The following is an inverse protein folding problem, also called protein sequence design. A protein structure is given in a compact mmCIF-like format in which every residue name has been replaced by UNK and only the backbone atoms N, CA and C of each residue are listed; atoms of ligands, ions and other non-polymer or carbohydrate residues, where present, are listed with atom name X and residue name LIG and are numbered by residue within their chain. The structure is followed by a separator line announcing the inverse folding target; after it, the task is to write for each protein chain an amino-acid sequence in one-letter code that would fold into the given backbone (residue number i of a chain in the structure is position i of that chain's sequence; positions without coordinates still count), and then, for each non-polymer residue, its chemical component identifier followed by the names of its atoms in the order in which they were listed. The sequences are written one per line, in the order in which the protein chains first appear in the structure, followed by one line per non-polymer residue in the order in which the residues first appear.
data_IF_282296113973
#
_entry.id   IF_282296113973
#
_cell.length_a   1.000
_cell.length_b   1.000
_cell.length_c   1.000
_cell.angle_alpha   90.00
_cell.angle_beta   90.00
_cell.angle_gamma   90.00
#
_symmetry.space_group_name_H-M   'P 1'
#
loop_
_entity.id
_entity.type
_entity.pdbx_description
1 polymer ?
#
# COMPACT_ATOMS: atom_id res chain seq x y z
N UNK A 1 7.41 26.33 70.59
CA UNK A 1 7.26 26.34 69.34
C UNK A 1 8.32 27.04 68.24
N UNK A 2 8.81 26.70 67.29
CA UNK A 2 9.65 27.07 66.57
C UNK A 2 8.99 28.15 65.17
N UNK A 3 9.38 28.77 64.80
CA UNK A 3 7.96 29.38 63.87
C UNK A 3 8.43 29.02 62.30
N UNK A 4 7.63 28.56 61.85
CA UNK A 4 7.69 27.88 60.39
C UNK A 4 8.13 28.73 59.99
N UNK A 5 9.16 28.44 59.13
CA UNK A 5 9.72 29.72 58.01
C UNK A 5 8.46 29.47 56.93
N UNK A 6 7.73 31.00 56.31
CA UNK A 6 7.07 31.22 55.29
C UNK A 6 8.02 31.69 54.25
N UNK A 7 7.95 30.67 53.40
CA UNK A 7 8.73 31.23 52.20
C UNK A 7 7.95 31.75 51.29
N UNK A 8 8.50 33.56 51.13
CA UNK A 8 8.09 34.37 50.84
C UNK A 8 8.79 34.26 48.91
N UNK A 9 7.76 33.83 48.52
CA UNK A 9 8.41 33.78 46.69
C UNK A 9 8.10 34.92 46.20
N UNK A 10 9.59 35.62 46.05
CA UNK A 10 9.60 36.64 44.95
C UNK A 10 8.84 36.49 43.49
N UNK A 11 8.26 37.89 42.94
CA UNK A 11 8.02 37.90 41.42
C UNK A 11 9.23 37.73 40.69
N UNK A 12 10.24 38.00 41.15
CA UNK A 12 11.66 37.28 40.23
C UNK A 12 12.10 36.14 40.30
N UNK A 13 11.65 35.03 41.78
CA UNK A 13 11.48 33.69 41.23
C UNK A 13 10.54 33.28 40.60
N UNK A 14 9.51 33.56 41.03
CA UNK A 14 8.06 33.56 39.87
C UNK A 14 8.97 33.45 37.92
N UNK A 15 9.35 34.63 38.00
CA UNK A 15 9.66 34.71 36.34
C UNK A 15 10.68 34.00 36.11
N UNK A 16 11.76 34.27 37.25
CA UNK A 16 12.72 33.18 37.01
C UNK A 16 12.38 31.46 36.31
N UNK A 17 11.81 30.87 37.62
CA UNK A 17 11.05 29.77 37.04
C UNK A 17 10.27 29.56 36.07
N UNK A 18 9.53 30.49 35.58
CA UNK A 18 8.57 30.43 34.16
C UNK A 18 9.27 30.60 33.06
N UNK A 19 10.56 31.77 33.17
CA UNK A 19 11.94 31.74 32.12
C UNK A 19 12.64 30.76 31.47
N UNK A 20 12.78 30.23 32.87
CA UNK A 20 13.53 28.22 32.81
C UNK A 20 12.75 27.24 32.45
N UNK A 21 11.22 27.24 32.53
CA UNK A 21 10.56 26.58 32.00
C UNK A 21 10.25 26.46 30.53
N UNK A 22 10.16 27.99 30.05
CA UNK A 22 9.69 28.15 29.04
C UNK A 22 11.33 27.72 27.98
N UNK A 23 12.78 28.32 28.64
CA UNK A 23 13.72 27.70 27.52
C UNK A 23 13.65 26.28 27.30
N UNK A 24 13.51 25.14 28.69
CA UNK A 24 13.62 24.17 28.49
C UNK A 24 12.91 23.63 26.98
N UNK A 25 11.25 24.06 27.27
CA UNK A 25 10.19 24.03 26.29
C UNK A 25 10.86 24.12 24.42
N UNK A 26 11.64 25.26 24.51
CA UNK A 26 12.30 26.13 23.39
C UNK A 26 13.23 24.97 22.85
N UNK A 27 14.21 24.77 24.05
CA UNK A 27 15.81 23.76 23.63
C UNK A 27 15.17 22.54 23.15
N UNK A 28 13.94 21.80 23.70
CA UNK A 28 13.64 20.53 22.93
C UNK A 28 12.69 20.88 21.45
N UNK A 29 12.39 21.21 21.58
CA UNK A 29 11.27 21.97 20.37
C UNK A 29 12.41 22.23 19.11
N UNK A 30 13.85 23.14 19.92
CA UNK A 30 14.23 23.51 18.95
C UNK A 30 15.73 22.29 17.95
N UNK A 31 15.90 21.45 18.86
CA UNK A 31 16.05 20.39 18.41
C UNK A 31 15.34 19.60 17.60
N UNK A 32 14.52 19.35 17.82
CA UNK A 32 13.53 18.26 17.52
C UNK A 32 13.26 19.06 15.65
N UNK A 33 13.77 20.53 15.77
CA UNK A 33 13.00 21.17 14.61
C UNK A 33 14.25 20.97 13.45
N UNK A 34 15.77 20.84 13.97
CA UNK A 34 16.82 20.42 13.49
C UNK A 34 17.14 19.40 13.24
N UNK A 35 16.66 18.14 14.17
CA UNK A 35 16.19 17.06 13.13
C UNK A 35 15.40 16.93 11.92
N UNK A 36 14.02 17.63 11.69
CA UNK A 36 13.44 17.61 10.82
C UNK A 36 13.91 18.47 9.75
N UNK A 37 14.72 19.79 9.71
CA UNK A 37 15.12 20.36 9.23
C UNK A 37 15.50 19.90 7.47
N UNK A 38 16.23 19.37 7.38
CA UNK A 38 16.76 18.72 6.09
C UNK A 38 15.36 17.91 5.45
N UNK A 39 14.53 17.45 5.70
CA UNK A 39 13.43 17.09 4.96
C UNK A 39 12.89 17.74 4.72
N UNK A 40 12.12 18.93 5.75
CA UNK A 40 11.45 19.83 5.46
C UNK A 40 11.78 20.93 4.20
N UNK A 41 13.37 21.39 4.09
CA UNK A 41 13.75 22.13 2.94
C UNK A 41 13.81 21.31 1.90
N UNK A 42 13.42 19.99 1.54
CA UNK A 42 13.63 19.45 0.61
C UNK A 42 11.95 19.10 0.02
N UNK A 43 11.08 19.13 1.05
CA UNK A 43 10.21 19.36 -0.01
C UNK A 43 9.61 20.81 -0.43
N UNK A 44 9.55 20.77 -1.55
CA UNK A 44 9.71 21.95 -2.57
C UNK A 44 8.10 22.34 -2.95
N UNK A 45 7.16 21.15 -2.96
CA UNK A 45 5.71 21.18 -2.95
C UNK A 45 5.05 20.81 -2.03
N UNK A 46 4.68 21.31 -0.96
CA UNK A 46 3.36 21.46 -0.25
C UNK A 46 2.17 21.04 -0.52
N UNK A 47 1.62 21.23 -1.86
CA UNK A 47 0.43 21.01 -1.83
C UNK A 47 -0.26 20.32 -2.99
N UNK A 48 -1.14 19.59 -3.55
CA UNK A 48 -1.42 19.19 -4.50
C UNK A 48 -1.63 19.30 -6.21
N UNK A 49 -0.43 18.88 -7.27
CA UNK A 49 -0.78 19.30 -8.18
C UNK A 49 -0.85 17.94 -9.25
N UNK A 50 -1.21 18.18 -10.52
CA UNK A 50 -1.28 17.26 -11.34
C UNK A 50 -0.48 16.24 -12.24
N UNK A 51 0.85 17.58 -12.08
CA UNK A 51 2.00 17.46 -12.73
C UNK A 51 2.78 16.34 -11.93
N UNK A 52 3.28 15.20 -11.86
CA UNK A 52 3.76 14.07 -10.50
C UNK A 52 4.87 14.86 -9.81
N UNK A 53 5.23 14.67 -8.60
CA UNK A 53 6.44 14.84 -8.17
C UNK A 53 7.79 14.23 -8.33
N UNK A 54 9.16 14.53 -8.39
CA UNK A 54 10.02 14.91 -8.60
C UNK A 54 10.62 13.39 -7.70
N UNK A 55 11.39 12.20 -8.52
CA UNK A 55 11.71 11.29 -7.33
C UNK A 55 12.44 11.62 -6.48
N UNK A 56 13.11 12.34 -6.59
CA UNK A 56 14.17 13.30 -5.14
C UNK A 56 13.05 12.95 -3.87
N UNK A 57 11.83 13.53 -4.42
CA UNK A 57 10.87 14.27 -3.06
C UNK A 57 9.97 13.49 -2.64
N UNK A 58 9.81 12.03 -3.39
CA UNK A 58 9.12 11.09 -3.24
C UNK A 58 10.10 10.14 -2.20
N UNK A 59 10.86 10.07 -3.13
CA UNK A 59 12.25 9.75 -1.74
C UNK A 59 12.13 9.90 -0.67
N UNK A 60 12.32 11.37 -0.76
CA UNK A 60 12.49 12.47 0.53
C UNK A 60 10.94 12.30 1.89
N UNK A 61 9.84 12.20 0.85
CA UNK A 61 8.79 11.41 1.68
C UNK A 61 8.77 10.51 2.05
N UNK A 62 9.23 9.45 1.74
CA UNK A 62 9.36 7.99 1.98
C UNK A 62 10.31 7.76 3.28
N UNK A 63 11.50 8.80 3.35
CA UNK A 63 12.58 8.59 4.42
C UNK A 63 12.09 9.49 5.99
N UNK A 64 10.78 10.69 5.30
CA UNK A 64 10.80 11.32 6.49
C UNK A 64 9.81 10.82 7.20
N UNK A 65 9.02 9.51 6.56
CA UNK A 65 7.68 8.74 7.33
C UNK A 65 8.60 7.46 7.73
N UNK A 66 9.75 6.98 7.35
CA UNK A 66 10.75 5.90 7.86
C UNK A 66 11.29 6.83 9.46
N UNK A 67 11.44 8.19 9.63
CA UNK A 67 11.99 8.52 10.16
C UNK A 67 11.05 8.82 11.39
N UNK A 68 9.75 9.05 11.17
CA UNK A 68 8.60 9.51 11.87
C UNK A 68 7.96 8.01 12.69
N UNK A 69 7.84 7.30 11.76
CA UNK A 69 7.43 6.19 12.47
C UNK A 69 8.70 5.17 13.61
N UNK A 70 9.90 5.57 13.29
CA UNK A 70 10.97 4.91 14.37
C UNK A 70 10.89 5.74 15.72
N UNK A 71 10.23 6.83 16.01
CA UNK A 71 10.10 7.97 17.33
C UNK A 71 8.86 7.12 18.09
N UNK A 72 7.85 5.76 17.04
CA UNK A 72 6.50 6.01 17.80
C UNK A 72 5.57 6.82 18.60
N UNK A 73 6.10 8.17 17.70
CA UNK A 73 5.06 9.01 18.27
C UNK A 73 3.63 9.41 17.47
N UNK A 74 2.63 8.31 17.82
CA UNK A 74 1.56 8.33 16.80
C UNK A 74 0.56 9.19 16.17
N UNK A 75 0.65 10.64 17.22
CA UNK A 75 -0.12 11.94 16.80
C UNK A 75 0.70 12.17 15.55
N UNK A 76 2.00 12.41 16.20
CA UNK A 76 2.76 12.85 15.27
C UNK A 76 3.02 12.21 13.74
N UNK A 77 3.02 11.00 13.85
CA UNK A 77 3.26 10.09 12.51
C UNK A 77 1.66 10.56 12.13
N UNK A 78 0.42 10.15 12.37
CA UNK A 78 -1.24 10.69 11.63
C UNK A 78 -0.47 11.82 11.39
N UNK A 79 -0.03 13.19 12.16
CA UNK A 79 0.05 14.88 11.42
C UNK A 79 1.07 14.71 9.67
N UNK A 80 1.76 14.06 10.24
CA UNK A 80 2.75 13.73 8.92
C UNK A 80 2.20 12.85 7.95
N UNK A 81 1.79 11.72 7.90
CA UNK A 81 0.88 11.03 6.82
C UNK A 81 0.26 12.12 6.13
N UNK A 82 -1.17 12.68 6.96
CA UNK A 82 -1.94 13.36 6.54
C UNK A 82 -1.46 14.62 5.68
N UNK A 83 -0.06 15.23 6.53
CA UNK A 83 0.75 16.24 5.52
C UNK A 83 1.47 15.88 3.79
N UNK A 84 1.71 14.45 4.02
CA UNK A 84 2.75 13.69 3.00
C UNK A 84 1.36 13.58 1.84
N UNK A 85 0.34 13.16 2.37
CA UNK A 85 -0.83 12.91 1.61
C UNK A 85 -1.39 14.13 0.42
N UNK A 86 -1.12 14.99 0.63
CA UNK A 86 -1.37 16.47 0.32
C UNK A 86 -1.24 16.25 -0.88
N UNK A 87 0.25 16.39 -1.57
CA UNK A 87 1.05 16.31 -2.63
C UNK A 87 1.31 15.01 -3.14
N UNK A 88 1.02 14.42 -2.42
CA UNK A 88 0.99 12.70 -2.49
C UNK A 88 -0.27 11.84 -3.12
N UNK A 89 -0.80 12.53 -3.10
CA UNK A 89 -2.84 12.21 -3.05
C UNK A 89 -3.00 10.83 -3.99
N UNK A 90 -1.86 11.10 -5.40
CA UNK A 90 -1.77 10.19 -6.55
C UNK A 90 -1.27 9.31 -6.65
N UNK A 91 -0.97 9.37 -5.32
CA UNK A 91 0.62 8.03 -5.36
C UNK A 91 -0.26 6.71 -4.26
N UNK A 92 -0.77 5.53 -4.84
CA UNK A 92 -1.13 4.47 -4.14
C UNK A 92 0.02 3.61 -3.11
N UNK A 93 1.38 3.86 -2.96
CA UNK A 93 2.09 3.27 -2.34
C UNK A 93 1.98 4.45 -0.58
N UNK A 94 2.14 5.24 -0.86
CA UNK A 94 2.02 6.34 0.49
C UNK A 94 0.11 6.16 1.46
N UNK A 95 -0.47 6.21 0.55
CA UNK A 95 -2.02 5.17 0.77
C UNK A 95 -1.64 4.05 1.95
N UNK A 96 -1.25 3.01 1.33
CA UNK A 96 -1.08 1.57 1.15
C UNK A 96 -0.17 1.42 2.60
N UNK A 97 1.03 2.58 2.36
CA UNK A 97 1.96 2.25 3.38
C UNK A 97 1.31 2.91 4.91
N UNK A 98 0.25 4.18 4.93
CA UNK A 98 -0.80 4.74 6.09
C UNK A 98 -1.52 3.65 6.67
N UNK A 99 -2.36 3.00 5.45
CA UNK A 99 -3.13 2.06 6.22
C UNK A 99 -2.42 1.03 6.76
N UNK A 100 -1.45 0.35 6.49
CA UNK A 100 -0.61 -0.65 7.59
C UNK A 100 -0.03 0.19 8.46
N UNK A 101 0.57 1.12 8.59
CA UNK A 101 0.54 1.93 9.68
C UNK A 101 -0.62 2.04 10.63
N UNK A 102 -1.91 2.16 10.70
CA UNK A 102 -2.83 2.44 11.03
C UNK A 102 -3.57 0.82 11.50
N UNK A 103 -3.50 -0.35 10.68
CA UNK A 103 -3.88 -1.51 11.07
C UNK A 103 -3.73 -2.17 12.15
N UNK A 104 -2.77 -2.01 12.98
CA UNK A 104 -2.52 -2.61 13.68
C UNK A 104 -2.62 -1.62 15.02
N UNK A 105 -2.67 -0.37 15.11
CA UNK A 105 -3.65 0.12 16.01
C UNK A 105 -4.81 0.92 16.01
N UNK A 106 -5.47 1.36 14.84
CA UNK A 106 -6.82 1.75 14.40
C UNK A 106 -7.41 0.83 12.99
N UNK A 107 -7.87 -0.07 13.46
CA UNK A 107 -8.56 -0.60 12.13
C UNK A 107 -9.49 0.44 11.61
N UNK A 108 -10.52 1.10 11.98
CA UNK A 108 -11.45 1.79 11.73
C UNK A 108 -10.80 2.64 10.72
N UNK A 109 -9.87 3.55 11.33
CA UNK A 109 -8.85 4.51 10.91
C UNK A 109 -8.21 4.04 9.26
N UNK A 110 -7.99 2.88 9.64
CA UNK A 110 -6.88 2.02 8.55
C UNK A 110 -8.13 2.25 7.37
N UNK A 111 -9.00 1.61 7.62
CA UNK A 111 -10.41 1.61 6.76
C UNK A 111 -11.09 3.13 6.14
N UNK A 112 -10.75 4.15 6.86
CA UNK A 112 -11.50 5.43 6.14
C UNK A 112 -9.86 5.54 5.45
N UNK A 113 -8.55 5.14 5.53
CA UNK A 113 -7.88 5.69 4.64
C UNK A 113 -8.28 4.83 3.09
N UNK A 114 -8.18 3.70 3.15
CA UNK A 114 -8.38 3.08 2.07
C UNK A 114 -10.04 3.35 1.42
N UNK A 115 -10.47 3.76 2.25
CA UNK A 115 -12.09 4.56 1.12
C UNK A 115 -11.54 5.72 0.99
N UNK A 116 -10.96 6.07 1.43
CA UNK A 116 -10.29 7.79 0.79
C UNK A 116 -9.77 7.43 -0.35
N UNK A 117 -8.33 6.80 -0.04
CA UNK A 117 -7.72 6.46 -1.43
C UNK A 117 -8.42 5.98 -2.51
N UNK A 118 -9.29 5.10 -2.18
CA UNK A 118 -10.31 4.22 -3.45
C UNK A 118 -11.36 5.15 -4.26
N UNK A 119 -12.13 5.57 -3.33
CA UNK A 119 -13.62 6.56 -3.80
C UNK A 119 -13.16 8.23 -3.85
N UNK A 120 -11.94 9.07 -3.73
CA UNK A 120 -11.51 10.33 -3.65
C UNK A 120 -10.13 10.66 -4.55
N UNK A 121 -9.17 10.21 -4.17
CA UNK A 121 -7.95 10.37 -4.51
C UNK A 121 -7.28 9.71 -6.33
N UNK A 122 -7.05 8.13 -5.70
CA UNK A 122 -6.66 7.32 -6.82
C UNK A 122 -7.65 6.45 -6.80
N UNK A 123 -8.82 6.93 -7.41
CA UNK A 123 -9.91 6.17 -7.97
C UNK A 123 -9.83 5.48 -9.24
N UNK A 124 -9.04 5.74 -10.15
CA UNK A 124 -8.67 5.42 -11.08
C UNK A 124 -7.28 4.35 -11.57
N UNK A 125 -6.72 3.84 -10.19
CA UNK A 125 -5.52 3.35 -10.31
C UNK A 125 -5.80 1.79 -10.02
N UNK A 126 -5.60 0.93 -10.49
CA UNK A 126 -5.57 -0.56 -10.19
C UNK A 126 -5.03 -0.66 -9.26
N UNK A 127 -3.95 -0.19 -8.93
CA UNK A 127 -2.94 -1.03 -7.64
C UNK A 127 -3.29 -0.22 -6.31
N UNK A 128 -4.60 0.86 -6.45
CA UNK A 128 -5.09 1.31 -5.31
C UNK A 128 -6.32 -0.02 -4.86
N UNK A 129 -7.28 -0.16 -5.66
CA UNK A 129 -8.49 -1.01 -5.55
C UNK A 129 -7.87 -3.00 -5.40
N UNK A 130 -6.53 -2.95 -5.89
CA UNK A 130 -6.01 -4.32 -5.69
C UNK A 130 -5.12 -4.15 -4.10
N UNK A 131 -4.89 -3.09 -3.75
CA UNK A 131 -4.04 -3.36 -2.41
C UNK A 131 -5.52 -3.15 -1.71
N UNK A 132 -6.71 -2.28 -1.61
CA UNK A 132 -8.09 -2.56 -0.81
C UNK A 132 -8.18 -3.42 -0.91
N UNK A 133 -8.82 -4.23 -2.25
CA UNK A 133 -9.26 -5.76 -1.66
C UNK A 133 -8.26 -7.04 -1.15
N UNK A 134 -7.18 -6.83 -1.19
CA UNK A 134 -6.38 -7.21 -0.24
C UNK A 134 -6.44 -7.17 1.18
N UNK A 135 -6.30 -5.49 1.33
CA UNK A 135 -7.12 -5.45 2.85
C UNK A 135 -8.32 -5.78 2.94
N UNK A 136 -8.91 -5.53 2.58
CA UNK A 136 -10.56 -6.42 3.10
C UNK A 136 -11.08 -7.75 2.82
N UNK A 137 -10.22 -8.30 2.24
CA UNK A 137 -10.02 -9.99 1.99
C UNK A 137 -9.48 -10.18 3.58
N UNK A 138 -8.30 -9.82 3.88
CA UNK A 138 -7.86 -9.90 5.54
C UNK A 138 -8.34 -9.84 6.23
N UNK A 139 -9.04 -8.77 6.43
CA UNK A 139 -10.54 -8.57 7.63
C UNK A 139 -12.04 -9.25 7.09
N UNK A 140 -11.99 -10.09 6.16
CA UNK A 140 -12.85 -10.76 6.22
C UNK A 140 -14.10 -10.33 5.37
N UNK A 141 -13.94 -9.23 5.19
CA UNK A 141 -15.02 -8.40 3.69
C UNK A 141 -14.59 -8.88 2.92
N UNK A 142 -15.00 -10.08 2.44
CA UNK A 142 -14.97 -11.21 1.34
C UNK A 142 -15.78 -10.29 0.08
N UNK A 143 -16.88 -10.09 0.12
CA UNK A 143 -17.82 -9.33 -0.88
C UNK A 143 -17.18 -8.31 -1.46
N UNK A 144 -17.03 -7.29 -0.24
CA UNK A 144 -16.43 -6.25 -0.78
C UNK A 144 -15.20 -6.01 -1.31
N UNK A 145 -14.02 -7.36 -0.99
CA UNK A 145 -12.42 -7.23 -1.75
C UNK A 145 -12.95 -8.10 -3.37
N UNK A 146 -14.04 -8.81 -3.21
CA UNK A 146 -14.49 -9.53 -4.57
C UNK A 146 -15.73 -8.56 -5.67
N UNK A 147 -16.25 -6.98 -4.71
CA UNK A 147 -16.15 -6.12 -5.83
C UNK A 147 -15.13 -5.30 -6.37
N UNK A 148 -14.54 -5.04 -5.11
CA UNK A 148 -13.02 -4.60 -5.98
C UNK A 148 -12.50 -4.85 -6.88
N UNK A 149 -12.10 -5.82 -6.62
CA UNK A 149 -11.17 -7.08 -7.82
C UNK A 149 -12.44 -7.11 -9.62
N UNK A 150 -13.36 -7.06 -8.69
CA UNK A 150 -14.83 -7.32 -10.09
C UNK A 150 -14.36 -5.43 -10.84
N UNK A 151 -14.54 -4.61 -10.09
CA UNK A 151 -14.31 -3.23 -10.58
C UNK A 151 -13.59 -3.05 -11.50
N UNK A 152 -11.93 -3.88 -10.81
CA UNK A 152 -10.61 -3.66 -11.87
C UNK A 152 -10.53 -4.18 -13.00
N UNK A 153 -11.10 -5.61 -12.98
CA UNK A 153 -10.98 -6.37 -14.12
C UNK A 153 -12.03 -6.53 -14.75
N UNK A 154 -12.81 -5.46 -14.89
CA UNK A 154 -14.06 -5.12 -15.99
C UNK A 154 -14.00 -3.37 -16.39
N UNK A 155 -13.88 -2.90 -15.66
CA UNK A 155 -14.22 -1.37 -15.44
C UNK A 155 -12.99 -0.83 -15.59
N UNK A 156 -11.86 -0.74 -14.94
CA UNK A 156 -10.73 0.19 -14.47
C UNK A 156 -9.74 -0.31 -15.83
N UNK A 157 -9.22 -1.82 -15.98
CA UNK A 157 -7.86 -1.84 -16.69
C UNK A 157 -8.01 -3.61 -16.81
N UNK A 158 -9.28 -3.54 -17.80
CA UNK A 158 -9.59 -5.44 -18.60
C UNK A 158 -8.33 -6.28 -18.57
N UNK A 159 -7.22 -5.39 -19.28
CA UNK A 159 -6.19 -6.01 -19.87
C UNK A 159 -5.09 -6.23 -18.49
N UNK A 160 -5.11 -5.47 -17.83
CA UNK A 160 -3.90 -5.53 -16.54
C UNK A 160 -4.11 -7.32 -16.13
N UNK A 161 -3.33 -7.79 -16.70
CA UNK A 161 -3.25 -9.17 -16.39
C UNK A 161 -2.35 -9.62 -15.06
N UNK A 162 -1.61 -8.48 -14.33
CA UNK A 162 -2.24 -8.52 -12.82
C UNK A 162 -2.94 -8.20 -12.08
N UNK A 163 -3.62 -7.75 -12.15
CA UNK A 163 -5.02 -7.59 -11.27
C UNK A 163 -6.23 -8.98 -11.87
N UNK A 164 -5.99 -9.54 -13.06
CA UNK A 164 -6.50 -11.00 -13.65
C UNK A 164 -6.16 -12.07 -12.93
N UNK A 165 -4.85 -12.03 -12.51
CA UNK A 165 -4.05 -13.32 -11.22
C UNK A 165 -4.47 -12.88 -10.51
N UNK A 166 -4.55 -11.52 -9.27
CA UNK A 166 -4.81 -11.21 -8.31
C UNK A 166 -6.38 -11.98 -7.96
N UNK A 167 -7.51 -11.57 -8.94
CA UNK A 167 -8.49 -12.11 -9.29
C UNK A 167 -8.93 -13.54 -9.13
N UNK A 168 -8.18 -14.07 -9.69
CA UNK A 168 -8.08 -15.43 -9.61
C UNK A 168 -7.70 -16.36 -8.58
N UNK A 169 -6.59 -15.60 -8.09
CA UNK A 169 -5.72 -16.42 -7.13
C UNK A 169 -7.04 -15.89 -5.39
N UNK A 170 -7.60 -14.60 -5.01
CA UNK A 170 -8.33 -14.31 -4.42
C UNK A 170 -9.67 -15.59 -4.62
N UNK A 171 -10.78 -15.65 -5.82
CA UNK A 171 -11.64 -16.66 -5.86
C UNK A 171 -11.22 -17.98 -5.46
N UNK A 172 -10.24 -18.74 -5.77
CA UNK A 172 -9.15 -19.44 -5.36
C UNK A 172 -8.94 -20.18 -3.49
N UNK A 173 -8.86 -18.96 -3.49
CA UNK A 173 -8.47 -18.53 -1.41
C UNK A 173 -9.91 -19.04 -1.41
N UNK A 174 -10.93 -18.40 -1.74
CA UNK A 174 -12.52 -18.45 -1.48
C UNK A 174 -12.84 -19.95 -1.64
N UNK A 175 -12.28 -21.03 -2.47
CA UNK A 175 -13.07 -22.21 -2.72
C UNK A 175 -13.64 -22.23 -3.88
N UNK A 176 -13.92 -20.69 -4.64
CA UNK A 176 -14.83 -20.79 -6.01
C UNK A 176 -13.61 -21.14 -7.17
N UNK A 177 -13.36 -22.29 -7.24
CA UNK A 177 -12.59 -23.03 -8.77
C UNK A 177 -13.12 -22.47 -9.87
N UNK A 178 -14.64 -22.05 -9.88
CA UNK A 178 -15.06 -21.97 -11.25
C UNK A 178 -15.21 -20.66 -11.91
N UNK A 179 -15.03 -19.78 -10.87
CA UNK A 179 -15.23 -18.10 -10.98
C UNK A 179 -13.59 -17.90 -11.27
N UNK A 180 -12.49 -18.53 -10.56
CA UNK A 180 -11.41 -18.54 -11.10
C UNK A 180 -10.77 -19.04 -12.07
N UNK A 181 -11.71 -19.56 -12.71
CA UNK A 181 -11.55 -20.13 -14.38
C UNK A 181 -11.93 -19.07 -15.21
N UNK A 182 -13.12 -18.85 -14.89
CA UNK A 182 -14.02 -17.99 -15.94
C UNK A 182 -13.10 -16.69 -15.85
N UNK A 183 -12.95 -16.00 -14.99
CA UNK A 183 -11.99 -14.93 -14.58
C UNK A 183 -10.69 -14.99 -15.91
N UNK A 184 -10.21 -16.04 -15.73
CA UNK A 184 -8.81 -15.80 -16.45
C UNK A 184 -9.12 -16.81 -18.15
N UNK A 185 -9.84 -17.07 -18.29
CA UNK A 185 -10.75 -17.44 -19.93
C UNK A 185 -11.30 -16.23 -20.10
N UNK A 186 -11.79 -15.28 -19.53
CA UNK A 186 -12.16 -13.72 -20.01
C UNK A 186 -11.25 -13.19 -20.75
N UNK A 187 -10.28 -13.24 -19.39
CA UNK A 187 -8.89 -12.57 -20.04
C UNK A 187 -7.65 -12.96 -20.96
N UNK A 188 -8.25 -14.36 -21.54
CA UNK A 188 -7.75 -15.25 -22.78
C UNK A 188 -8.09 -14.89 -23.85
N UNK A 189 -9.67 -14.35 -23.71
CA UNK A 189 -10.38 -14.29 -24.76
C UNK A 189 -10.35 -12.45 -25.36
N UNK A 190 -10.02 -11.66 -24.21
CA UNK A 190 -10.01 -10.32 -24.81
C UNK A 190 -8.34 -10.16 -25.11
N UNK A 191 -7.58 -10.56 -24.64
CA UNK A 191 -5.87 -10.79 -25.29
C UNK A 191 -5.52 -11.80 -26.67
N UNK A 192 -6.30 -12.50 -27.16
CA UNK A 192 -6.86 -13.07 -28.56
C UNK A 192 -7.28 -12.31 -29.13
N UNK A 193 -8.20 -11.53 -29.05
CA UNK A 193 -9.21 -10.38 -29.69
C UNK A 193 -8.29 -9.56 -30.00
N UNK A 194 -7.50 -9.12 -28.89
CA UNK A 194 -6.44 -7.70 -28.84
C UNK A 194 -5.93 -7.65 -30.39
N UNK A 195 -5.29 -8.91 -30.17
CA UNK A 195 -4.51 -9.24 -31.60
C UNK A 195 -2.75 -8.83 -31.16
N UNK A 196 -2.77 -8.07 -30.18
CA UNK A 196 -1.29 -7.70 -29.64
C UNK A 196 -0.77 -8.70 -29.17
N UNK A 197 -0.33 -9.87 -29.42
CA UNK A 197 0.04 -10.97 -28.88
C UNK A 197 1.59 -10.84 -27.72
N UNK A 198 1.50 -9.99 -27.13
CA UNK A 198 2.40 -9.56 -26.45
C UNK A 198 2.22 -10.40 -25.18
N UNK A 199 1.13 -10.41 -24.46
CA UNK A 199 0.33 -11.07 -23.00
C UNK A 199 0.02 -12.24 -23.07
N UNK A 200 -0.75 -12.62 -24.30
CA UNK A 200 -1.66 -13.59 -24.56
C UNK A 200 -0.70 -14.87 -24.20
N UNK A 201 0.55 -15.45 -23.95
CA UNK A 201 1.47 -16.34 -23.54
C UNK A 201 1.49 -16.43 -22.62
N UNK A 202 1.43 -15.07 -21.77
CA UNK A 202 1.90 -15.20 -19.79
C UNK A 202 0.57 -15.43 -19.71
N UNK A 203 -0.84 -15.05 -20.41
CA UNK A 203 -1.93 -15.22 -19.38
C UNK A 203 -2.64 -17.43 -19.97
N UNK A 204 -1.89 -17.48 -20.92
CA UNK A 204 -2.13 -18.69 -21.37
C UNK A 204 -1.53 -19.64 -20.51
N UNK A 205 -0.19 -19.55 -19.98
CA UNK A 205 0.79 -20.32 -19.22
C UNK A 205 0.04 -20.31 -17.98
N UNK A 206 -0.67 -19.02 -17.35
CA UNK A 206 -1.60 -18.93 -16.53
C UNK A 206 -2.57 -20.02 -15.94
N UNK A 207 -3.18 -20.06 -17.36
CA UNK A 207 -4.63 -20.51 -16.95
C UNK A 207 -4.67 -21.81 -17.07
N UNK A 208 -3.27 -22.22 -17.96
CA UNK A 208 -2.71 -23.94 -18.01
C UNK A 208 -2.22 -24.15 -16.27
N UNK A 209 -1.52 -23.29 -15.92
CA UNK A 209 -1.25 -24.07 -14.61
C UNK A 209 -2.31 -23.89 -13.37
N UNK A 210 -3.10 -22.93 -13.66
CA UNK A 210 -4.01 -22.93 -12.80
C UNK A 210 -5.20 -23.84 -13.42
N UNK A 211 -5.39 -24.64 -14.79
CA UNK A 211 -6.19 -25.85 -14.37
C UNK A 211 -5.31 -27.09 -13.75
N UNK A 212 -4.10 -27.01 -14.11
CA UNK A 212 -3.65 -28.37 -13.99
C UNK A 212 -3.77 -28.58 -12.12
N UNK A 213 -3.25 -27.08 -11.50
CA UNK A 213 -3.58 -27.09 -10.16
C UNK A 213 -4.76 -27.34 -9.25
N UNK A 214 -5.67 -26.72 -9.91
CA UNK A 214 -7.51 -26.60 -9.24
C UNK A 214 -8.44 -27.98 -9.96
N UNK A 215 -7.58 -28.70 -10.76
CA UNK A 215 -8.57 -29.79 -11.77
C UNK A 215 -8.24 -30.93 -11.73
N UNK A 216 -6.22 -31.07 -11.73
CA UNK A 216 -5.63 -32.33 -11.87
C UNK A 216 -5.71 -33.00 -11.11
N UNK A 217 -5.73 -33.28 -10.08
CA UNK A 217 -6.33 -34.47 -8.96
C UNK A 217 -7.18 -35.22 -9.31
N UNK A 218 -8.13 -35.50 -10.18
CA UNK A 218 -8.83 -36.13 -10.69
C UNK A 218 -8.42 -37.44 -11.64
N UNK A 219 -7.00 -37.73 -11.84
CA UNK A 219 -6.52 -38.31 -13.11
C UNK A 219 -5.50 -39.33 -11.96
N UNK A 220 -6.03 -40.34 -11.49
CA UNK A 220 -5.56 -41.40 -10.84
C UNK A 220 -5.28 -42.85 -12.67
N UNK A 221 -4.41 -43.07 -12.19
CA UNK A 221 -3.86 -42.64 -13.71
C UNK A 221 -4.43 -44.29 -14.57
N UNK A 222 -4.17 -44.39 -15.93
CA UNK A 222 -3.80 -45.80 -16.29
C UNK A 222 -2.13 -45.50 -17.30
N UNK A 223 -1.14 -46.65 -16.43
CA UNK A 223 0.10 -46.94 -17.16
C UNK A 223 0.34 -46.61 -18.53
N UNK A 224 1.77 -45.73 -17.54
CA UNK A 224 2.79 -46.17 -19.33
C UNK A 224 3.68 -44.83 -19.78
N UNK A 225 4.84 -45.02 -19.34
CA UNK A 225 5.90 -43.53 -20.05
C UNK A 225 5.95 -42.19 -18.80
N UNK A 226 7.19 -42.11 -18.72
CA UNK A 226 7.91 -41.58 -17.73
C UNK A 226 7.85 -40.41 -17.49
N UNK A 227 7.28 -40.47 -16.05
CA UNK A 227 7.20 -38.69 -15.04
C UNK A 227 8.82 -38.03 -15.58
N UNK A 228 9.21 -37.31 -16.52
CA UNK A 228 10.26 -36.39 -17.11
C UNK A 228 9.93 -35.50 -17.44
N UNK A 229 9.27 -34.67 -16.96
CA UNK A 229 9.13 -33.30 -17.32
C UNK A 229 9.11 -32.37 -16.27
N UNK A 230 10.03 -31.52 -16.40
CA UNK A 230 9.92 -30.06 -15.28
C UNK A 230 9.48 -29.90 -14.19
N UNK A 231 9.38 -30.53 -13.34
CA UNK A 231 10.00 -30.23 -11.60
C UNK A 231 10.55 -28.58 -11.80
N UNK A 232 9.34 -27.87 -12.24
CA UNK A 232 9.29 -26.72 -11.83
C UNK A 232 9.51 -26.02 -10.17
N UNK A 233 9.62 -25.13 -9.37
CA UNK A 233 9.46 -24.97 -8.01
C UNK A 233 7.72 -24.55 -8.17
N UNK A 234 7.22 -25.09 -7.11
CA UNK A 234 6.04 -24.32 -6.83
C UNK A 234 6.15 -23.51 -6.14
N UNK A 235 5.88 -22.16 -6.63
CA UNK A 235 5.43 -20.62 -6.46
C UNK A 235 4.97 -20.88 -5.26
N UNK A 236 4.46 -21.85 -4.65
CA UNK A 236 3.63 -21.59 -3.06
C UNK A 236 4.57 -19.86 -3.13
N UNK A 237 3.77 -19.03 -3.07
CA UNK A 237 3.92 -18.09 -2.50
C UNK A 237 3.81 -17.80 -0.80
N UNK A 238 4.95 -17.89 -0.37
CA UNK A 238 4.50 -18.01 0.89
C UNK A 238 3.61 -16.99 1.70
N UNK A 239 2.76 -17.17 3.14
CA UNK A 239 1.94 -15.86 3.81
C UNK A 239 2.85 -14.45 3.11
N UNK A 240 2.12 -13.62 2.38
CA UNK A 240 3.69 -12.68 1.74
C UNK A 240 3.87 -11.52 2.90
N UNK A 241 4.74 -11.98 3.66
CA UNK A 241 5.73 -10.77 3.92
C UNK A 241 6.36 -10.41 2.80
N UNK A 242 5.45 -9.14 1.93
CA UNK A 242 5.35 -8.37 1.19
C UNK A 242 7.13 -7.60 1.17
N UNK A 243 8.20 -7.91 0.21
CA UNK A 243 9.11 -7.45 0.31
C UNK A 243 8.82 -6.21 0.42
N UNK A 244 10.08 -4.96 1.12
CA UNK A 244 9.94 -3.78 1.22
C UNK A 244 9.86 -3.40 -0.72
N UNK A 245 8.82 -3.05 -1.69
CA UNK A 245 9.04 -2.87 -2.47
C UNK A 245 9.85 -1.36 -2.88
N UNK A 246 11.17 -1.48 -3.09
CA UNK A 246 12.38 -0.29 -3.21
C UNK A 246 12.73 -0.99 -4.88
N UNK A 247 12.46 -0.40 -5.82
CA UNK A 247 14.08 0.26 -6.80
C UNK A 247 14.09 -0.73 -7.73
N UNK A 248 13.70 -1.56 -8.57
CA UNK A 248 13.69 -1.63 -9.74
C UNK A 248 12.31 -1.51 -10.52
N UNK A 249 11.93 -0.61 -11.15
CA UNK A 249 11.24 -0.92 -12.12
C UNK A 249 11.70 0.81 -13.13
N UNK A 250 12.11 0.54 -14.24
CA UNK A 250 12.79 2.20 -14.70
C UNK A 250 11.56 3.28 -14.47
N UNK A 251 11.64 4.55 -14.19
CA UNK A 251 11.00 5.31 -14.17
C UNK A 251 10.75 5.57 -15.78
N UNK A 252 9.59 4.71 -16.11
CA UNK A 252 9.26 5.58 -17.99
C UNK A 252 8.15 4.27 -18.57
N UNK A 253 7.08 3.34 -17.74
CA UNK A 253 6.19 2.58 -18.18
C UNK A 253 4.69 3.01 -17.68
N UNK A 254 4.82 4.42 -17.34
CA UNK A 254 3.77 4.40 -16.78
C UNK A 254 3.24 5.62 -17.84
N UNK A 255 2.77 5.30 -18.93
CA UNK A 255 1.92 6.44 -19.78
C UNK A 255 0.59 6.71 -19.12
N UNK A 256 0.41 7.36 -18.39
CA UNK A 256 -0.74 8.28 -17.96
C UNK A 256 -1.45 8.21 -18.95
N UNK A 257 -2.41 7.84 -19.13
CA UNK A 257 -3.34 8.90 -20.09
C UNK A 257 -3.71 9.59 -19.17
N UNK A 258 -3.50 10.90 -20.45
CA UNK A 258 -3.69 12.44 -19.84
C UNK A 258 -5.19 12.73 -19.92
N UNK A 259 -5.72 13.01 -18.83
CA UNK A 259 -7.23 13.71 -18.17
C UNK A 259 -8.14 12.79 -18.75
#
# INVERSE_FOLDING_TARGET
EEPVPVIVITVEQIKAAWLSQRQQLYSASSEELERRRSFEEAIKRPYFHIKPLDAGQLVNWMRYLDYIEQKDDHPSTIRLYERCLVPCASYPEFWARYARYLEKRDLAGAQSVVQRATLVHAKRTADTHIFAAHFEERHGRIEEARSSFAHVTTTLNPSLLTAVFAHASFEKRQGNKQAAQEVLKKALQREEAAGENSQYGLALVAYINFMQHAFGEETEGPSGAPAAAYSYPSYSYPPQQYPPYYGQYPAGSYGYPGY
#
